data_IF_369102095422
#
_entry.id   IF_369102095422
#
_cell.length_a   1.000
_cell.length_b   1.000
_cell.length_c   1.000
_cell.angle_alpha   90.00
_cell.angle_beta   90.00
_cell.angle_gamma   90.00
#
_symmetry.space_group_name_H-M   'P 1'
#
loop_
_entity.id
_entity.type
_entity.pdbx_description
1 polymer ?
#
# COMPACT_ATOMS: atom_id res chain seq x y z
N UNK A 1 -16.04 -5.76 -19.28
CA UNK A 1 -15.83 -4.81 -18.76
C UNK A 1 -15.84 -3.25 -18.77
N UNK A 2 -16.50 -2.08 -18.24
CA UNK A 2 -16.14 -0.80 -19.16
C UNK A 2 -15.13 0.01 -18.10
N UNK A 3 -14.69 -0.69 -17.12
CA UNK A 3 -14.10 0.13 -15.98
C UNK A 3 -12.71 0.54 -16.50
N UNK A 4 -11.77 -0.23 -16.94
CA UNK A 4 -10.59 -0.91 -17.74
C UNK A 4 -10.11 0.41 -19.10
N UNK A 5 -11.44 1.54 -19.53
CA UNK A 5 -10.95 1.72 -20.56
C UNK A 5 -10.33 2.79 -20.23
N UNK A 6 -10.13 3.59 -19.05
CA UNK A 6 -9.29 4.62 -19.45
C UNK A 6 -7.55 4.08 -18.74
N UNK A 7 -6.95 4.66 -19.18
CA UNK A 7 -5.21 3.96 -18.91
C UNK A 7 -5.46 4.41 -17.08
N UNK A 8 -5.45 5.50 -16.18
CA UNK A 8 -5.38 6.60 -15.24
C UNK A 8 -6.26 5.61 -14.34
N UNK A 9 -7.37 5.09 -14.79
CA UNK A 9 -8.53 4.49 -13.64
C UNK A 9 -7.25 2.87 -13.40
N UNK A 10 -7.09 2.37 -14.49
CA UNK A 10 -6.52 0.52 -14.57
C UNK A 10 -5.17 0.88 -13.44
N UNK A 11 -4.17 2.28 -13.83
CA UNK A 11 -2.83 2.42 -12.81
C UNK A 11 -3.38 2.18 -11.14
N UNK A 12 -4.67 3.42 -11.21
CA UNK A 12 -5.50 3.61 -9.92
C UNK A 12 -5.42 2.29 -9.39
N UNK A 13 -5.79 1.46 -9.97
CA UNK A 13 -6.35 0.17 -9.14
C UNK A 13 -5.43 -0.62 -9.13
N UNK A 14 -4.59 -0.52 -9.81
CA UNK A 14 -3.19 -1.60 -11.03
C UNK A 14 -2.13 -1.54 -9.02
N UNK A 15 -2.09 -0.13 -8.83
CA UNK A 15 -1.11 0.31 -7.59
C UNK A 15 -1.46 -0.29 -6.72
N UNK A 16 -2.85 -0.19 -6.21
CA UNK A 16 -3.75 -0.56 -4.94
C UNK A 16 -3.86 -2.40 -4.59
N UNK A 17 -3.33 -2.65 -6.11
CA UNK A 17 -3.63 -4.50 -5.85
C UNK A 17 -1.99 -4.90 -5.97
N UNK A 18 -0.84 -3.91 -6.42
CA UNK A 18 0.62 -4.00 -6.02
C UNK A 18 1.00 -4.16 -4.46
N UNK A 19 0.06 -2.58 -3.74
CA UNK A 19 -0.18 -2.54 -1.93
C UNK A 19 0.16 -3.64 -1.77
N UNK A 20 -1.64 -4.16 -1.83
CA UNK A 20 -1.94 -5.12 -0.98
C UNK A 20 -1.63 -6.58 -1.31
N UNK A 21 -0.66 -7.15 -2.49
CA UNK A 21 0.45 -8.11 -2.80
C UNK A 21 1.83 -7.42 -1.73
N UNK A 22 1.67 -6.52 -1.79
CA UNK A 22 3.39 -6.03 -0.97
C UNK A 22 3.14 -6.30 0.58
N UNK A 23 1.86 -5.76 0.82
CA UNK A 23 1.22 -6.21 2.10
C UNK A 23 1.58 -7.76 2.95
N UNK A 24 0.59 -8.27 1.80
CA UNK A 24 0.35 -9.93 2.08
C UNK A 24 1.59 -10.54 2.65
N UNK A 25 3.19 -9.74 1.45
CA UNK A 25 4.23 -10.76 1.15
C UNK A 25 4.79 -10.17 2.76
N UNK A 26 4.73 -9.04 3.06
CA UNK A 26 5.26 -8.44 4.64
C UNK A 26 4.60 -9.38 5.25
N UNK A 27 3.37 -9.38 5.51
CA UNK A 27 2.88 -9.79 6.87
C UNK A 27 3.15 -11.77 6.57
N UNK A 28 3.21 -12.08 5.37
CA UNK A 28 4.07 -13.70 5.30
C UNK A 28 4.88 -13.47 5.78
N UNK A 29 6.15 -13.08 5.55
CA UNK A 29 7.30 -13.22 5.85
C UNK A 29 7.62 -12.63 7.31
N UNK A 30 6.95 -11.56 7.77
CA UNK A 30 6.82 -11.22 9.32
C UNK A 30 6.07 -12.60 10.53
N UNK A 31 5.38 -13.48 9.43
CA UNK A 31 4.14 -14.51 10.46
C UNK A 31 5.44 -15.71 10.47
N UNK A 32 5.70 -16.02 9.42
CA UNK A 32 6.89 -17.10 8.80
C UNK A 32 7.87 -17.35 9.44
N UNK A 33 8.68 -15.71 9.91
CA UNK A 33 9.56 -15.60 11.09
C UNK A 33 9.25 -15.85 12.40
N UNK A 34 8.03 -15.32 12.72
CA UNK A 34 7.49 -15.61 14.50
C UNK A 34 7.59 -17.02 14.65
N UNK A 35 7.58 -18.01 13.29
CA UNK A 35 7.64 -19.45 14.07
C UNK A 35 9.16 -20.03 13.44
N UNK A 36 9.94 -19.03 13.29
CA UNK A 36 11.54 -19.79 13.19
C UNK A 36 12.32 -18.90 13.87
N UNK A 37 12.02 -18.14 14.32
CA UNK A 37 12.09 -16.92 15.78
C UNK A 37 12.54 -17.79 16.98
N UNK A 38 12.96 -19.13 17.28
CA UNK A 38 13.64 -19.67 18.20
C UNK A 38 15.38 -19.72 18.10
N UNK A 39 15.70 -19.06 16.99
CA UNK A 39 16.91 -18.80 17.17
C UNK A 39 17.59 -18.09 15.73
N UNK A 40 17.82 -16.99 16.44
CA UNK A 40 18.73 -15.96 15.75
C UNK A 40 18.51 -15.44 14.42
N UNK A 41 17.52 -14.36 14.04
CA UNK A 41 17.70 -13.57 12.60
C UNK A 41 17.84 -11.84 13.01
N UNK A 42 18.33 -11.02 13.49
CA UNK A 42 18.68 -9.83 13.90
C UNK A 42 18.45 -9.20 12.58
N UNK A 43 16.90 -9.05 12.26
CA UNK A 43 16.21 -7.94 11.37
C UNK A 43 16.61 -6.50 11.67
N UNK A 44 17.33 -6.46 10.43
CA UNK A 44 17.65 -4.68 10.63
C UNK A 44 16.82 -3.65 10.44
N UNK A 45 16.22 -3.12 11.66
CA UNK A 45 15.70 -2.06 11.82
C UNK A 45 15.17 -1.09 10.21
N UNK A 46 16.88 -1.03 9.65
CA UNK A 46 16.77 -0.39 8.42
C UNK A 46 16.01 -1.23 7.01
N UNK A 47 16.38 -2.22 7.38
CA UNK A 47 15.39 -3.73 6.34
C UNK A 47 13.95 -2.94 6.25
N UNK A 48 13.48 -3.24 7.03
CA UNK A 48 11.65 -2.69 7.47
C UNK A 48 11.07 -1.19 7.52
N UNK A 49 12.05 0.20 7.48
CA UNK A 49 12.36 1.39 6.74
C UNK A 49 11.87 1.42 5.82
N UNK A 50 13.49 0.43 4.95
CA UNK A 50 13.15 0.44 4.01
C UNK A 50 11.83 -0.05 2.72
N UNK A 51 11.54 -1.23 3.49
CA UNK A 51 10.48 -1.92 2.87
C UNK A 51 9.14 -1.18 3.11
N UNK A 52 8.83 -0.48 3.89
CA UNK A 52 7.66 0.07 4.35
C UNK A 52 7.92 1.34 3.27
N UNK A 53 8.82 2.13 3.45
CA UNK A 53 8.90 3.38 2.43
C UNK A 53 8.76 2.72 0.77
N UNK A 54 9.42 2.03 0.32
CA UNK A 54 9.35 1.96 -1.04
C UNK A 54 8.38 1.31 -1.38
N UNK A 55 8.40 0.01 -0.83
CA UNK A 55 7.32 -1.14 -1.46
C UNK A 55 5.61 -1.10 -0.78
N UNK A 56 5.30 -0.04 0.10
CA UNK A 56 4.39 0.21 0.56
C UNK A 56 3.57 1.66 0.26
N UNK A 57 4.53 2.36 0.29
CA UNK A 57 4.28 4.12 -0.06
C UNK A 57 4.16 4.55 -1.22
N UNK A 58 4.72 3.71 -2.05
CA UNK A 58 5.31 4.65 -3.36
C UNK A 58 3.77 3.73 -4.16
N UNK A 59 3.58 2.19 -4.25
CA UNK A 59 2.16 1.63 -4.43
C UNK A 59 0.94 2.99 -4.28
N UNK A 60 0.99 2.85 -2.73
CA UNK A 60 -0.47 3.90 -2.32
C UNK A 60 -0.40 5.26 -2.69
N UNK A 61 0.83 5.84 -2.56
CA UNK A 61 0.87 7.55 -3.42
C UNK A 61 0.10 7.20 -4.83
N UNK A 62 0.76 6.39 -5.69
CA UNK A 62 0.13 6.17 -7.01
C UNK A 62 -0.81 5.76 -7.37
N UNK A 63 -1.54 5.25 -6.73
CA UNK A 63 -2.98 4.68 -6.61
C UNK A 63 -3.78 6.29 -6.14
N UNK A 64 -3.20 7.06 -4.93
CA UNK A 64 -3.63 8.66 -5.10
C UNK A 64 -3.98 9.30 -6.02
N UNK A 65 -2.90 9.31 -6.86
CA UNK A 65 -2.32 10.26 -7.90
C UNK A 65 -3.11 9.66 -8.55
N UNK A 66 -3.47 8.59 -9.19
CA UNK A 66 -3.91 8.08 -10.68
C UNK A 66 -5.52 8.60 -10.38
N UNK A 67 -5.99 7.91 -8.95
CA UNK A 67 -7.17 7.83 -8.89
C UNK A 67 -7.90 9.32 -8.57
N UNK A 68 -7.28 10.06 -8.59
CA UNK A 68 -7.40 11.82 -8.18
C UNK A 68 -7.61 12.64 -9.41
N UNK A 69 -6.43 11.95 -10.06
CA UNK A 69 -6.51 12.46 -12.17
C UNK A 69 -7.79 11.81 -12.81
N UNK A 70 -8.09 10.81 -12.48
CA UNK A 70 -9.11 10.10 -13.21
C UNK A 70 -10.48 10.35 -12.62
N UNK A 71 -10.56 10.87 -11.48
CA UNK A 71 -11.69 11.56 -11.01
C UNK A 71 -12.20 13.08 -11.89
N UNK A 72 -10.79 13.50 -11.30
CA UNK A 72 -11.48 14.91 -12.57
C UNK A 72 -11.81 14.67 -13.80
N UNK A 73 -11.14 13.36 -14.52
CA UNK A 73 -11.68 14.12 -16.34
C UNK A 73 -13.21 13.14 -16.25
N UNK A 74 -13.89 13.56 -14.98
CA UNK A 74 -15.60 12.77 -15.35
C UNK A 74 -15.76 11.25 -15.75
N UNK A 75 -14.65 10.41 -15.41
CA UNK A 75 -14.73 8.82 -15.61
C UNK A 75 -15.67 8.10 -15.17
N UNK A 76 -16.64 7.38 -16.31
CA UNK A 76 -17.76 6.66 -15.97
C UNK A 76 -17.59 5.29 -14.61
N UNK A 77 -16.47 5.31 -14.02
CA UNK A 77 -16.01 4.78 -12.99
C UNK A 77 -15.61 5.16 -11.52
N UNK A 78 -16.55 6.26 -11.51
CA UNK A 78 -16.46 7.17 -10.24
C UNK A 78 -16.25 6.71 -8.85
N UNK A 79 -17.34 5.60 -8.57
CA UNK A 79 -17.64 4.56 -7.23
C UNK A 79 -16.37 4.13 -7.57
N UNK A 80 -15.99 3.27 -8.06
CA UNK A 80 -14.72 2.52 -7.77
C UNK A 80 -13.49 3.05 -7.70
N UNK A 81 -13.23 4.77 -8.30
CA UNK A 81 -12.49 5.31 -7.75
C UNK A 81 -12.23 6.00 -6.70
N UNK A 82 -13.58 6.68 -5.97
CA UNK A 82 -13.87 6.88 -4.85
C UNK A 82 -13.31 5.75 -3.72
N UNK A 83 -13.70 4.34 -3.96
CA UNK A 83 -13.88 3.49 -3.02
C UNK A 83 -12.22 3.49 -3.26
N UNK A 84 -11.50 3.05 -4.31
CA UNK A 84 -9.68 3.36 -4.64
C UNK A 84 -9.38 3.99 -3.47
N UNK A 85 -9.79 5.52 -4.21
CA UNK A 85 -9.39 6.90 -2.81
C UNK A 85 -9.11 6.62 -1.66
N UNK A 86 -10.18 5.97 -0.91
CA UNK A 86 -10.52 5.90 0.35
C UNK A 86 -9.58 5.25 0.72
N UNK A 87 -9.62 3.96 0.20
CA UNK A 87 -8.69 2.82 0.87
C UNK A 87 -7.55 3.12 0.66
N UNK A 88 -6.73 3.66 -0.06
CA UNK A 88 -5.46 4.35 -0.19
C UNK A 88 -4.83 5.19 1.08
N UNK A 89 -6.08 6.04 1.28
CA UNK A 89 -5.87 7.18 2.55
C UNK A 89 -5.71 6.16 3.90
N UNK A 90 -6.44 5.83 4.11
CA UNK A 90 -6.51 4.70 4.91
C UNK A 90 -5.84 4.12 5.64
N UNK A 91 -5.34 3.11 4.50
CA UNK A 91 -4.06 2.70 4.69
C UNK A 91 -2.78 3.76 4.73
N UNK A 92 -2.30 4.87 4.02
CA UNK A 92 -1.49 5.71 4.51
C UNK A 92 -1.53 6.05 5.44
N UNK A 93 -2.60 6.46 6.34
CA UNK A 93 -2.91 6.94 7.48
C UNK A 93 -2.70 6.11 8.58
N UNK A 94 -2.72 4.83 7.79
CA UNK A 94 -2.87 3.11 9.38
C UNK A 94 -0.95 3.34 9.24
N UNK A 95 -0.34 3.14 7.82
CA UNK A 95 1.20 2.96 7.77
C UNK A 95 2.04 3.88 8.48
N UNK A 96 0.98 5.64 8.63
CA UNK A 96 2.05 6.59 9.35
C UNK A 96 2.02 6.69 10.65
N UNK A 97 0.67 6.14 11.04
CA UNK A 97 0.62 6.08 12.52
C UNK A 97 1.35 4.93 13.10
N UNK A 98 1.68 3.52 12.42
CA UNK A 98 2.53 2.57 12.78
C UNK A 98 3.56 2.46 12.49
N UNK A 99 3.92 3.62 11.66
CA UNK A 99 5.53 4.42 11.75
C UNK A 99 5.97 4.31 12.57
N UNK A 100 5.30 5.78 12.79
CA UNK A 100 5.28 6.92 14.45
C UNK A 100 5.47 5.99 15.45
N UNK A 101 4.80 5.04 16.04
CA UNK A 101 4.74 4.42 17.03
C UNK A 101 5.92 3.13 16.66
N UNK A 102 6.53 2.83 15.62
CA UNK A 102 7.82 1.95 15.83
C UNK A 102 8.82 3.12 16.34
N UNK A 103 9.00 4.57 15.65
CA UNK A 103 9.88 4.99 16.16
C UNK A 103 9.90 5.45 17.47
N UNK A 104 8.76 5.90 18.32
CA UNK A 104 8.67 5.87 19.45
C UNK A 104 9.24 4.37 20.63
N UNK A 105 8.64 3.11 19.91
CA UNK A 105 9.18 2.04 20.69
C UNK A 105 10.98 1.51 20.74
N UNK A 106 12.19 2.60 19.76
CA UNK A 106 12.75 2.34 20.03
C UNK A 106 13.91 3.54 20.49
#
# INVERSE_FOLDING_TARGET
MKILRSKTTCFGIGMNIIFCIAIYIYIAYYNDFIYLDSGNLHRSLGDDITYILYALLVPLGGSIIFSYIALGKKEYSKGVLIFNLCFSIFFIIFIGIWFVCLLISF
#
